data_IF_496965260765
#
_entry.id   IF_496965260765
#
_cell.length_a   1.000
_cell.length_b   1.000
_cell.length_c   1.000
_cell.angle_alpha   90.00
_cell.angle_beta   90.00
_cell.angle_gamma   90.00
#
_symmetry.space_group_name_H-M   'P 1'
#
loop_
_entity.id
_entity.type
_entity.pdbx_description
1 polymer ?
#
# COMPACT_ATOMS: atom_id res chain seq x y z
N UNK A 1 5.26 -9.83 -18.68
CA UNK A 1 6.47 -8.74 -20.56
C UNK A 1 7.44 -8.12 -19.80
N UNK A 2 8.02 -7.79 -21.16
CA UNK A 2 9.23 -5.99 -21.04
C UNK A 2 9.06 -5.97 -22.67
N UNK A 3 9.06 -4.41 -22.37
CA UNK A 3 9.05 -3.70 -23.50
C UNK A 3 10.38 -4.05 -24.46
N UNK A 4 11.42 -4.33 -24.55
CA UNK A 4 12.62 -4.96 -25.46
C UNK A 4 13.19 -5.29 -24.75
N UNK A 5 14.66 -6.02 -25.33
CA UNK A 5 15.51 -7.49 -24.66
C UNK A 5 16.28 -6.59 -24.07
N UNK A 6 16.44 -5.60 -23.69
CA UNK A 6 17.35 -4.87 -22.92
C UNK A 6 16.68 -4.92 -21.71
N UNK A 7 15.06 -4.19 -21.18
CA UNK A 7 14.58 -3.96 -20.30
C UNK A 7 13.99 -5.69 -19.62
N UNK A 8 14.46 -6.62 -20.89
CA UNK A 8 14.11 -8.24 -19.74
C UNK A 8 15.42 -8.36 -19.51
N UNK A 9 16.84 -7.84 -19.76
CA UNK A 9 17.77 -8.55 -19.49
C UNK A 9 18.13 -7.52 -18.48
N UNK A 10 18.15 -6.33 -18.06
CA UNK A 10 17.83 -5.44 -16.99
C UNK A 10 17.19 -6.02 -15.62
N UNK A 11 16.04 -6.42 -16.35
CA UNK A 11 15.26 -7.54 -14.98
C UNK A 11 16.03 -8.54 -14.73
N UNK A 12 16.37 -9.17 -15.91
CA UNK A 12 16.74 -10.67 -15.17
C UNK A 12 18.28 -10.39 -14.58
N UNK A 13 19.36 -9.38 -14.58
CA UNK A 13 20.58 -9.64 -13.77
C UNK A 13 20.21 -8.63 -12.60
N UNK A 14 18.81 -7.95 -12.34
CA UNK A 14 18.85 -7.46 -10.91
C UNK A 14 17.74 -7.79 -10.33
N UNK A 15 16.85 -8.72 -10.71
CA UNK A 15 15.76 -9.56 -9.95
C UNK A 15 15.27 -10.68 -10.10
N UNK A 16 14.84 -10.51 -11.55
CA UNK A 16 13.98 -12.00 -12.31
C UNK A 16 14.64 -13.14 -12.07
N UNK A 17 15.89 -13.30 -12.15
CA UNK A 17 16.36 -15.02 -12.30
C UNK A 17 15.71 -15.75 -10.94
N UNK A 18 15.75 -14.76 -9.86
CA UNK A 18 15.38 -15.42 -8.89
C UNK A 18 13.97 -15.78 -8.78
N UNK A 19 13.03 -14.86 -9.28
CA UNK A 19 12.04 -15.30 -9.32
C UNK A 19 10.81 -15.52 -10.16
N UNK A 20 11.59 -16.25 -11.22
CA UNK A 20 11.09 -16.41 -12.77
C UNK A 20 10.82 -17.91 -12.85
N UNK A 21 9.55 -18.14 -12.66
CA UNK A 21 9.02 -19.68 -12.73
C UNK A 21 8.87 -20.47 -14.01
N UNK A 22 9.27 -19.80 -15.00
CA UNK A 22 9.73 -20.58 -16.17
C UNK A 22 8.44 -21.30 -16.47
N UNK A 23 8.83 -23.03 -16.92
CA UNK A 23 7.64 -23.53 -17.40
C UNK A 23 6.80 -23.74 -16.11
N UNK A 24 7.41 -23.61 -14.96
CA UNK A 24 6.06 -23.95 -14.00
C UNK A 24 5.41 -22.39 -13.15
N UNK A 25 4.93 -21.67 -14.61
CA UNK A 25 4.29 -20.35 -14.27
C UNK A 25 2.62 -20.77 -13.77
N UNK A 26 2.16 -21.64 -14.45
CA UNK A 26 1.41 -22.28 -13.96
C UNK A 26 1.09 -23.32 -13.24
N UNK A 27 2.44 -23.72 -12.47
CA UNK A 27 2.06 -24.85 -11.55
C UNK A 27 1.41 -24.03 -10.02
N UNK A 28 0.15 -24.69 -9.38
CA UNK A 28 0.15 -24.39 -8.07
C UNK A 28 0.68 -24.60 -7.26
N UNK A 29 1.81 -25.76 -6.99
CA UNK A 29 2.23 -26.53 -6.37
C UNK A 29 3.82 -24.84 -5.92
N UNK A 30 3.83 -24.73 -6.85
CA UNK A 30 5.14 -23.63 -7.40
C UNK A 30 5.38 -22.65 -6.17
N UNK A 31 6.54 -22.54 -5.32
CA UNK A 31 6.19 -21.90 -4.09
C UNK A 31 6.24 -20.55 -4.02
N UNK A 32 6.55 -19.65 -4.66
CA UNK A 32 6.09 -18.18 -5.29
C UNK A 32 4.39 -18.54 -5.19
N UNK A 33 3.87 -19.43 -6.17
CA UNK A 33 2.56 -19.19 -6.48
C UNK A 33 1.54 -19.41 -5.41
N UNK A 34 2.11 -20.66 -4.23
CA UNK A 34 1.48 -20.71 -2.87
C UNK A 34 1.54 -19.33 -2.33
N UNK A 35 2.66 -18.69 -2.12
CA UNK A 35 2.95 -17.78 -1.29
C UNK A 35 2.07 -16.41 -1.96
N UNK A 36 2.06 -16.45 -3.18
CA UNK A 36 0.62 -15.07 -3.85
C UNK A 36 -0.98 -15.45 -3.90
N UNK A 37 -1.10 -17.02 -3.88
CA UNK A 37 -2.29 -17.36 -3.26
C UNK A 37 -2.95 -17.28 -1.94
N UNK A 38 -1.89 -17.38 -1.21
CA UNK A 38 -2.08 -17.45 0.24
C UNK A 38 -2.26 -15.96 0.66
N UNK A 39 -1.50 -14.74 0.10
CA UNK A 39 -1.95 -13.37 0.08
C UNK A 39 -3.14 -13.19 -0.40
N UNK A 40 -3.65 -13.48 -1.82
CA UNK A 40 -4.95 -13.06 -2.17
C UNK A 40 -5.84 -13.86 -1.31
N UNK A 41 -5.84 -14.64 -0.12
CA UNK A 41 -6.91 -14.97 0.65
C UNK A 41 -6.78 -14.84 2.03
N UNK A 42 -6.05 -13.60 2.54
CA UNK A 42 -5.63 -12.78 3.17
C UNK A 42 -6.73 -11.12 2.97
N UNK A 43 -7.98 -11.15 3.57
CA UNK A 43 -8.37 -9.74 3.28
C UNK A 43 -7.52 -8.41 4.18
N UNK A 44 -7.21 -8.45 3.40
CA UNK A 44 -5.97 -7.29 3.71
C UNK A 44 -6.42 -5.66 3.48
N UNK A 45 -7.00 -4.41 3.99
CA UNK A 45 -7.22 -3.21 3.57
C UNK A 45 -6.14 -2.70 2.62
N UNK A 46 -6.84 -2.37 1.60
CA UNK A 46 -6.88 -2.46 0.43
C UNK A 46 -5.25 -1.37 -0.32
N UNK A 47 -5.00 -2.46 -1.47
CA UNK A 47 -3.65 -2.30 -2.45
C UNK A 47 -3.15 -1.14 -2.80
N UNK A 48 -2.28 -0.62 -1.62
CA UNK A 48 -0.95 0.08 -2.00
C UNK A 48 -0.05 -1.13 -2.07
N UNK A 49 0.01 -2.39 -1.43
CA UNK A 49 1.35 -2.86 -1.68
C UNK A 49 1.15 -4.42 -2.00
N UNK A 50 2.11 -4.89 -2.36
CA UNK A 50 2.15 -6.60 -2.39
C UNK A 50 3.28 -7.43 -1.76
N UNK A 51 2.67 -8.53 -1.41
CA UNK A 51 3.77 -9.62 -0.66
C UNK A 51 5.30 -9.75 -1.84
N UNK A 52 4.67 -9.33 -3.15
CA UNK A 52 5.98 -9.35 -4.11
C UNK A 52 7.13 -8.52 -3.84
N UNK A 53 6.51 -7.27 -3.64
CA UNK A 53 7.70 -5.80 -3.31
C UNK A 53 8.75 -7.05 -2.13
N UNK A 54 8.57 -7.43 -1.37
CA UNK A 54 8.91 -8.01 -0.59
C UNK A 54 9.79 -9.44 -1.34
N UNK A 55 9.44 -9.89 -1.84
CA UNK A 55 10.09 -11.05 -2.92
C UNK A 55 10.95 -10.07 -3.78
N UNK A 56 10.86 -9.12 -3.73
CA UNK A 56 11.37 -8.76 -5.13
C UNK A 56 12.86 -7.78 -4.04
N UNK A 57 12.53 -7.34 -2.84
CA UNK A 57 13.46 -6.99 -2.32
C UNK A 57 14.74 -7.90 -2.13
N UNK A 58 13.84 -9.50 -1.73
CA UNK A 58 15.27 -10.27 -2.11
C UNK A 58 15.92 -10.75 -2.94
N UNK A 59 14.90 -11.31 -4.01
CA UNK A 59 15.74 -11.22 -5.14
C UNK A 59 16.63 -10.08 -5.61
N UNK A 60 16.64 -8.79 -5.28
CA UNK A 60 17.97 -8.06 -5.68
C UNK A 60 18.44 -8.05 -4.84
N UNK A 61 18.77 -8.63 -3.79
CA UNK A 61 19.94 -8.88 -2.70
C UNK A 61 20.63 -10.04 -3.10
N UNK A 62 19.83 -11.09 -3.92
CA UNK A 62 20.56 -12.85 -3.68
C UNK A 62 21.09 -12.41 -5.09
N UNK A 63 20.79 -11.70 -6.21
CA UNK A 63 21.60 -11.19 -7.34
C UNK A 63 23.07 -9.80 -7.36
N UNK A 64 22.53 -9.62 -6.65
CA UNK A 64 23.91 -8.27 -6.49
C UNK A 64 24.83 -8.71 -5.90
N UNK A 65 25.96 -8.37 -7.04
CA UNK A 65 27.31 -8.11 -6.66
C UNK A 65 27.92 -7.56 -5.15
N UNK A 66 26.78 -6.42 -4.79
CA UNK A 66 27.25 -6.17 -3.27
C UNK A 66 25.67 -5.96 -2.98
N UNK A 67 25.79 -7.54 -1.91
CA UNK A 67 24.41 -7.35 -1.14
C UNK A 67 24.42 -6.30 -0.37
N UNK A 68 25.85 -6.16 0.82
CA UNK A 68 25.99 -5.23 1.82
C UNK A 68 25.31 -3.99 1.64
N UNK A 69 25.40 -3.39 -0.16
CA UNK A 69 25.05 -1.92 -0.23
C UNK A 69 23.23 -2.01 -0.48
N UNK A 70 22.88 -3.01 -0.69
CA UNK A 70 21.19 -3.10 -1.05
C UNK A 70 21.07 -3.55 0.69
N UNK A 71 21.18 -4.46 1.20
CA UNK A 71 21.11 -4.73 2.92
C UNK A 71 20.86 -3.03 3.22
N UNK A 72 22.22 -2.32 3.23
CA UNK A 72 22.28 -1.02 4.24
C UNK A 72 21.03 -0.06 3.24
N UNK A 73 20.94 -0.22 1.71
CA UNK A 73 20.25 1.00 1.47
C UNK A 73 18.71 0.46 1.90
N UNK A 74 17.76 -1.26 1.73
CA UNK A 74 16.86 -0.50 3.07
C UNK A 74 16.46 -0.62 4.01
N UNK A 75 17.94 -0.70 5.15
CA UNK A 75 17.86 -0.32 6.28
C UNK A 75 17.51 1.31 6.31
N UNK A 76 17.51 2.33 5.62
CA UNK A 76 17.10 3.50 5.85
C UNK A 76 15.43 3.67 5.90
N UNK A 77 14.75 2.76 5.50
CA UNK A 77 13.36 2.88 5.16
C UNK A 77 12.72 2.61 6.92
N UNK A 78 11.34 3.09 7.39
CA UNK A 78 10.84 3.13 8.46
C UNK A 78 10.77 0.98 8.27
N UNK A 79 11.34 0.79 9.53
CA UNK A 79 10.43 -0.78 9.66
C UNK A 79 9.91 -1.07 11.36
N UNK A 80 9.43 0.34 11.78
CA UNK A 80 8.82 0.03 12.82
C UNK A 80 7.48 -0.78 13.07
N UNK A 81 7.54 -1.87 13.58
CA UNK A 81 5.89 -2.49 13.81
C UNK A 81 5.59 -1.86 15.12
N UNK A 82 5.74 -1.12 15.94
CA UNK A 82 5.18 -0.69 17.02
C UNK A 82 5.52 0.70 17.20
N UNK A 83 4.52 1.71 17.61
CA UNK A 83 5.12 2.97 18.29
C UNK A 83 5.20 2.46 20.10
N UNK A 84 6.10 2.40 21.05
CA UNK A 84 5.74 2.21 22.30
C UNK A 84 5.94 3.21 23.10
N UNK A 85 5.69 4.52 22.62
CA UNK A 85 5.83 5.75 22.89
C UNK A 85 4.13 6.35 23.21
N UNK A 86 4.00 5.94 21.99
CA UNK A 86 2.11 5.97 22.10
C UNK A 86 1.11 4.54 22.14
N UNK A 87 1.35 3.45 22.16
CA UNK A 87 0.77 2.18 22.52
C UNK A 87 0.57 1.79 21.12
N UNK A 88 1.29 2.19 19.98
CA UNK A 88 0.46 1.80 18.85
C UNK A 88 0.86 1.24 18.27
N UNK A 89 0.00 -0.44 17.64
CA UNK A 89 0.56 -1.48 17.24
C UNK A 89 0.32 -1.53 15.74
N UNK A 90 0.71 -1.52 14.66
CA UNK A 90 0.11 -1.86 13.13
C UNK A 90 -0.63 -2.90 13.06
N UNK A 91 -1.90 -1.90 12.65
CA UNK A 91 -2.97 -2.83 12.46
C UNK A 91 -2.98 -4.66 11.89
N UNK A 92 -1.88 -4.29 11.02
CA UNK A 92 -1.51 -5.70 10.61
C UNK A 92 -0.48 -6.47 11.08
N UNK A 93 -0.32 -6.31 12.44
CA UNK A 93 0.16 -6.95 13.24
C UNK A 93 -0.42 -7.54 14.85
N UNK A 94 -1.67 -6.86 14.15
CA UNK A 94 -3.04 -7.35 15.31
C UNK A 94 -3.07 -9.01 15.92
N UNK A 95 -3.59 -9.15 16.75
CA UNK A 95 -4.03 -10.73 17.03
C UNK A 95 -4.59 -11.17 15.96
N UNK A 96 -6.22 -10.32 15.46
CA UNK A 96 -6.69 -11.32 14.32
C UNK A 96 -5.63 -11.42 13.26
N UNK A 97 -4.50 -11.17 12.98
CA UNK A 97 -3.90 -11.54 11.31
C UNK A 97 -2.61 -12.68 12.16
N UNK A 98 -2.33 -12.56 13.19
CA UNK A 98 -1.75 -13.61 13.79
C UNK A 98 -1.37 -14.78 13.33
N UNK A 99 -2.19 -15.58 12.98
CA UNK A 99 -2.28 -17.08 12.12
C UNK A 99 -1.70 -16.71 10.89
N UNK A 100 -2.48 -15.85 9.94
CA UNK A 100 -2.37 -15.58 8.35
C UNK A 100 -0.73 -14.82 8.35
N UNK A 101 -0.17 -14.07 9.13
CA UNK A 101 1.32 -14.25 9.47
C UNK A 101 2.00 -15.18 9.39
N UNK A 102 1.61 -15.93 10.29
CA UNK A 102 2.39 -17.19 10.23
C UNK A 102 2.63 -18.22 8.92
N UNK A 103 1.51 -18.16 8.58
CA UNK A 103 1.67 -18.77 7.07
C UNK A 103 2.03 -18.67 6.45
N UNK A 104 1.94 -16.82 5.83
CA UNK A 104 3.12 -15.78 5.04
C UNK A 104 4.18 -16.52 5.02
N UNK A 105 4.37 -16.47 6.03
CA UNK A 105 6.20 -16.34 6.91
C UNK A 105 7.01 -17.68 6.44
N UNK A 106 5.97 -18.54 6.78
CA UNK A 106 6.31 -19.95 6.41
C UNK A 106 6.63 -20.36 5.13
N UNK A 107 5.09 -19.85 4.19
CA UNK A 107 5.95 -19.93 2.44
C UNK A 107 6.29 -18.98 1.83
N UNK A 108 7.09 -17.61 2.97
CA UNK A 108 7.64 -17.04 2.02
C UNK A 108 9.24 -17.43 2.34
N UNK A 109 9.47 -17.67 3.67
CA UNK A 109 10.74 -19.08 3.90
C UNK A 109 10.94 -20.06 2.75
N UNK A 110 9.93 -21.15 2.39
CA UNK A 110 9.75 -21.81 1.52
C UNK A 110 10.29 -21.22 0.45
N UNK A 111 9.74 -20.77 -0.23
CA UNK A 111 9.88 -19.67 -1.50
C UNK A 111 11.58 -19.10 -1.56
N UNK A 112 11.56 -18.01 -0.96
CA UNK A 112 13.04 -17.41 -0.92
C UNK A 112 13.82 -17.39 -0.14
N UNK A 113 14.13 -18.57 0.84
CA UNK A 113 15.47 -18.37 1.75
C UNK A 113 16.75 -18.09 1.29
N UNK A 114 17.52 -17.42 2.33
CA UNK A 114 18.65 -17.15 2.17
C UNK A 114 19.57 -16.93 3.10
N UNK A 115 20.96 -17.61 3.57
CA UNK A 115 21.52 -17.96 3.92
C UNK A 115 22.20 -15.93 4.61
N UNK A 116 22.20 -15.34 3.65
CA UNK A 116 22.78 -13.72 4.02
C UNK A 116 21.80 -13.05 4.41
N UNK A 117 20.61 -13.84 4.36
CA UNK A 117 19.22 -12.76 4.81
C UNK A 117 18.41 -13.46 5.87
N UNK A 118 19.45 -14.41 6.46
CA UNK A 118 18.76 -15.29 7.25
C UNK A 118 17.84 -14.60 8.28
N UNK A 119 17.99 -13.46 9.27
CA UNK A 119 17.29 -12.41 9.71
C UNK A 119 15.51 -12.00 9.03
N UNK A 120 15.96 -11.79 7.96
CA UNK A 120 14.95 -11.25 7.07
C UNK A 120 13.56 -12.80 7.56
N UNK A 121 14.20 -14.21 7.50
CA UNK A 121 13.38 -15.29 7.99
C UNK A 121 13.02 -15.82 8.99
N UNK A 122 13.36 -14.58 10.07
CA UNK A 122 13.09 -15.11 11.39
C UNK A 122 11.65 -14.36 11.54
N UNK A 123 10.73 -15.29 12.05
CA UNK A 123 9.37 -14.15 12.46
C UNK A 123 9.29 -12.70 13.22
N UNK A 124 10.40 -12.41 13.82
CA UNK A 124 10.79 -10.81 13.73
C UNK A 124 10.86 -9.85 12.58
N UNK A 125 11.80 -10.44 11.83
CA UNK A 125 12.36 -10.15 10.68
C UNK A 125 11.56 -9.86 9.81
N UNK A 126 10.58 -11.04 9.51
CA UNK A 126 9.65 -11.00 8.74
C UNK A 126 8.92 -9.81 8.82
N UNK A 127 8.07 -9.72 10.20
CA UNK A 127 7.42 -8.89 10.34
C UNK A 127 7.33 -6.93 10.26
N UNK A 128 9.24 -6.80 10.55
CA UNK A 128 9.91 -5.51 10.67
C UNK A 128 9.80 -5.53 8.93
N UNK A 129 10.12 -6.54 7.88
CA UNK A 129 10.03 -6.21 6.58
C UNK A 129 8.31 -5.98 5.92
N UNK A 130 7.56 -6.35 6.96
CA UNK A 130 6.04 -6.55 6.54
C UNK A 130 5.99 -4.93 7.01
N UNK A 131 6.33 -4.64 8.03
CA UNK A 131 6.07 -3.05 8.72
C UNK A 131 7.00 -2.45 7.77
N UNK A 132 7.94 -2.53 6.97
CA UNK A 132 8.94 -2.04 6.23
C UNK A 132 8.34 -1.62 5.04
N UNK A 133 7.42 -2.52 4.30
CA UNK A 133 6.75 -2.29 3.15
C UNK A 133 5.11 -1.51 3.36
N UNK A 134 4.66 -1.98 4.73
CA UNK A 134 3.38 -0.84 4.72
C UNK A 134 3.78 0.70 4.73
N UNK A 135 4.69 0.82 5.48
CA UNK A 135 4.72 2.13 5.94
C UNK A 135 5.49 2.97 4.94
N UNK A 136 5.98 2.67 3.97
CA UNK A 136 6.93 3.16 2.88
C UNK A 136 6.95 2.84 1.36
N UNK A 137 5.35 1.61 1.25
CA UNK A 137 5.25 1.25 0.12
C UNK A 137 4.33 3.03 -0.59
N UNK A 138 4.84 2.57 -1.96
CA UNK A 138 3.91 3.63 -3.18
C UNK A 138 3.42 2.77 -3.77
N UNK A 139 2.26 2.72 -4.52
CA UNK A 139 1.49 2.35 -5.61
C UNK A 139 2.42 3.60 -6.36
N UNK A 140 2.28 3.06 -7.92
CA UNK A 140 2.79 3.50 -8.95
C UNK A 140 1.46 3.61 -9.80
N UNK A 141 0.77 4.60 -9.63
CA UNK A 141 0.02 5.23 -10.33
C UNK A 141 0.26 5.85 -11.98
N UNK A 142 -0.03 4.70 -12.63
CA UNK A 142 0.23 4.85 -14.26
C UNK A 142 -1.32 4.90 -14.80
N UNK A 143 -2.70 4.95 -14.40
CA UNK A 143 -3.45 4.73 -14.94
C UNK A 143 -3.26 6.42 -15.98
N UNK A 144 -3.75 5.70 -17.06
CA UNK A 144 -4.14 6.65 -18.43
C UNK A 144 -5.25 6.86 -18.06
N UNK A 145 -6.48 6.26 -17.83
CA UNK A 145 -7.48 6.99 -17.42
C UNK A 145 -7.45 8.26 -16.48
N UNK A 146 -6.73 8.14 -15.03
CA UNK A 146 -6.53 9.15 -14.17
C UNK A 146 -5.31 10.36 -15.05
N UNK A 147 -4.97 10.06 -16.16
CA UNK A 147 -4.57 11.43 -16.19
C UNK A 147 -5.19 12.07 -16.91
N UNK A 148 -5.48 11.34 -18.14
CA UNK A 148 -7.28 12.22 -18.44
C UNK A 148 -8.21 12.54 -18.01
N UNK A 149 -8.51 11.75 -16.67
CA UNK A 149 -9.32 12.74 -15.77
C UNK A 149 -9.02 13.88 -15.37
N UNK A 150 -7.92 14.01 -15.02
CA UNK A 150 -6.66 15.06 -14.32
C UNK A 150 -6.88 16.32 -15.44
N UNK A 151 -6.36 15.54 -16.70
CA UNK A 151 -6.24 16.77 -17.44
C UNK A 151 -7.88 17.75 -18.10
N UNK A 152 -8.88 16.50 -17.70
CA UNK A 152 -10.15 17.47 -17.74
C UNK A 152 -10.65 18.14 -16.93
N UNK A 153 -9.57 18.47 -15.49
CA UNK A 153 -10.33 19.22 -14.38
C UNK A 153 -9.70 20.64 -14.96
N UNK A 154 -8.26 20.68 -15.55
CA UNK A 154 -8.10 21.98 -16.18
C UNK A 154 -8.42 22.43 -17.39
N UNK A 155 -9.67 21.78 -17.74
CA UNK A 155 -10.88 22.43 -18.82
C UNK A 155 -11.43 23.31 -18.47
N UNK A 156 -11.06 24.76 -18.89
CA UNK A 156 -12.11 26.18 -18.76
C UNK A 156 -13.36 25.76 -19.48
N UNK A 157 -14.53 25.48 -18.83
CA UNK A 157 -15.90 24.86 -18.96
C UNK A 157 -17.21 25.10 -18.48
N UNK A 158 -18.02 25.81 -19.43
CA UNK A 158 -19.20 26.37 -18.22
C UNK A 158 -19.89 25.42 -18.09
N UNK A 159 -20.25 25.84 -16.83
CA UNK A 159 -20.82 25.05 -15.39
C UNK A 159 -22.08 23.57 -16.22
N UNK A 160 -22.81 23.52 -16.93
CA UNK A 160 -23.93 22.63 -17.00
C UNK A 160 -22.74 21.43 -18.39
N UNK A 161 -21.87 22.18 -18.93
CA UNK A 161 -20.60 21.25 -19.48
C UNK A 161 -19.72 20.42 -18.65
N UNK A 162 -19.43 20.88 -17.95
CA UNK A 162 -18.24 20.37 -16.80
C UNK A 162 -19.55 19.39 -16.10
N UNK A 163 -20.81 19.52 -15.38
CA UNK A 163 -21.30 18.26 -15.11
C UNK A 163 -21.48 17.59 -15.76
N UNK A 164 -21.78 17.72 -17.21
CA UNK A 164 -21.86 16.58 -18.15
C UNK A 164 -20.95 15.51 -18.37
N UNK A 165 -19.32 16.36 -18.24
CA UNK A 165 -18.40 15.98 -18.40
C UNK A 165 -18.31 14.93 -16.85
N UNK A 166 -18.50 15.52 -15.92
CA UNK A 166 -18.14 14.74 -14.65
C UNK A 166 -19.29 13.38 -14.57
N UNK A 167 -20.31 13.66 -15.09
CA UNK A 167 -21.79 12.56 -14.87
C UNK A 167 -21.02 11.39 -15.81
N UNK A 168 -20.02 11.78 -17.24
CA UNK A 168 -19.76 10.60 -18.15
C UNK A 168 -18.40 10.10 -17.26
N UNK A 169 -17.74 10.79 -16.50
CA UNK A 169 -16.63 10.05 -16.16
C UNK A 169 -16.99 8.87 -14.83
N UNK A 170 -17.88 9.73 -13.67
CA UNK A 170 -18.48 8.77 -12.93
C UNK A 170 -18.86 7.48 -13.68
N UNK A 171 -20.10 7.10 -15.06
CA UNK A 171 -20.74 6.25 -15.33
C UNK A 171 -19.12 5.61 -16.24
N UNK A 172 -18.21 6.39 -16.60
CA UNK A 172 -17.22 5.09 -17.19
C UNK A 172 -16.25 4.68 -16.14
N UNK A 173 -15.79 5.42 -14.85
CA UNK A 173 -15.61 4.32 -14.30
C UNK A 173 -16.31 3.24 -13.82
N UNK A 174 -17.35 3.29 -13.51
CA UNK A 174 -18.37 2.17 -13.13
C UNK A 174 -18.75 1.29 -14.66
N UNK A 175 -18.78 1.70 -15.69
CA UNK A 175 -18.54 0.64 -16.76
C UNK A 175 -17.39 -0.24 -16.76
N UNK A 176 -16.67 0.82 -16.42
CA UNK A 176 -14.91 -0.33 -16.66
C UNK A 176 -15.15 -1.45 -15.03
N UNK A 177 -15.29 -1.04 -13.77
CA UNK A 177 -15.69 -1.95 -12.71
C UNK A 177 -16.41 -3.13 -12.99
N UNK A 178 -17.63 -2.88 -13.43
CA UNK A 178 -18.55 -3.51 -13.99
C UNK A 178 -17.85 -4.15 -15.06
N UNK A 179 -17.36 -4.14 -15.85
CA UNK A 179 -16.42 -4.95 -16.74
C UNK A 179 -15.17 -5.57 -16.70
N UNK A 180 -14.49 -5.09 -15.37
CA UNK A 180 -13.14 -5.43 -15.66
C UNK A 180 -12.92 -6.01 -13.82
N UNK A 181 -13.70 -5.79 -12.64
CA UNK A 181 -13.96 -5.73 -11.55
C UNK A 181 -13.41 -4.76 -11.13
N UNK A 182 -12.62 -4.69 -9.70
CA UNK A 182 -11.85 -3.63 -8.66
C UNK A 182 -11.02 -2.87 -10.24
N UNK A 183 -11.36 -1.74 -10.45
CA UNK A 183 -10.25 -1.24 -11.34
C UNK A 183 -9.26 -0.15 -10.47
N UNK A 184 -7.97 -1.52 -10.37
CA UNK A 184 -6.76 -0.43 -9.40
C UNK A 184 -6.19 1.05 -10.68
N UNK A 185 -6.07 1.83 -10.42
CA UNK A 185 -5.50 3.41 -10.92
C UNK A 185 -4.16 3.21 -10.48
N UNK A 186 -3.43 2.19 -9.93
CA UNK A 186 -2.31 1.23 -9.59
C UNK A 186 -1.59 0.27 -10.29
N UNK A 187 -0.61 0.44 -11.22
CA UNK A 187 0.24 -0.87 -12.47
C UNK A 187 0.91 -1.65 -11.18
N UNK A 188 1.73 -1.06 -10.08
CA UNK A 188 2.30 -1.83 -9.11
C UNK A 188 2.80 -1.20 -7.86
N UNK A 189 3.87 -1.37 -7.14
CA UNK A 189 3.98 -0.48 -6.12
C UNK A 189 5.80 -0.32 -5.73
N UNK A 190 5.98 0.51 -5.22
CA UNK A 190 7.52 0.20 -5.20
C UNK A 190 8.26 1.16 -4.03
N UNK A 191 9.17 1.32 -3.34
CA UNK A 191 10.03 1.96 -2.74
C UNK A 191 10.94 2.75 -2.89
N UNK A 192 10.86 4.30 -2.50
CA UNK A 192 11.34 5.42 -2.96
C UNK A 192 12.24 6.04 -1.75
N UNK A 193 12.99 5.80 -1.49
CA UNK A 193 14.11 6.41 -0.74
C UNK A 193 13.54 7.84 0.10
N UNK A 194 14.09 8.82 -1.22
CA UNK A 194 13.66 10.69 -0.92
C UNK A 194 12.24 10.56 -0.17
N UNK A 195 11.40 9.93 -1.14
CA UNK A 195 9.69 9.97 -0.82
C UNK A 195 9.76 9.67 0.68
N UNK A 196 9.63 8.19 0.84
CA UNK A 196 9.94 7.54 2.45
C UNK A 196 10.45 8.86 3.56
N UNK A 197 11.46 9.74 3.15
CA UNK A 197 12.04 10.55 3.80
C UNK A 197 11.41 12.01 3.91
N UNK A 198 10.20 11.99 3.65
CA UNK A 198 9.23 13.15 3.65
C UNK A 198 8.30 12.51 4.48
N UNK A 199 7.76 13.27 5.67
CA UNK A 199 7.03 13.14 6.77
C UNK A 199 5.47 13.77 6.10
N UNK A 200 4.55 12.99 7.22
CA UNK A 200 3.00 13.77 6.58
C UNK A 200 2.87 15.06 7.05
N UNK A 201 1.64 15.79 6.20
CA UNK A 201 1.12 16.83 6.74
C UNK A 201 -0.56 16.56 6.20
N UNK A 202 -1.52 16.96 6.55
CA UNK A 202 -2.96 16.58 6.32
C UNK A 202 -2.86 18.29 5.23
N UNK A 203 -2.13 19.40 5.36
CA UNK A 203 -1.71 20.16 4.54
C UNK A 203 -0.63 19.88 3.63
N UNK A 204 -0.24 18.96 2.99
CA UNK A 204 0.84 19.26 2.49
C UNK A 204 1.83 20.12 1.80
N UNK A 205 2.73 20.54 1.73
CA UNK A 205 3.83 21.57 0.92
C UNK A 205 3.84 20.84 -0.47
N UNK A 206 4.15 19.78 -0.89
CA UNK A 206 4.56 18.78 -1.42
C UNK A 206 3.63 17.76 -2.10
N UNK A 207 3.85 17.32 -3.30
CA UNK A 207 3.16 15.67 -3.70
C UNK A 207 3.65 14.81 -4.49
N UNK A 208 3.45 13.60 -4.33
CA UNK A 208 4.24 12.87 -5.13
C UNK A 208 3.02 12.29 -6.14
N UNK A 209 3.82 12.49 -7.36
CA UNK A 209 3.05 11.86 -8.04
C UNK A 209 4.02 11.40 -9.46
N UNK A 210 3.39 10.78 -10.47
CA UNK A 210 4.00 10.30 -11.77
C UNK A 210 3.20 10.86 -13.09
N UNK A 211 3.53 11.59 -13.04
CA UNK A 211 3.31 12.43 -14.53
C UNK A 211 4.12 11.82 -16.01
N UNK A 212 4.93 11.21 -16.21
CA UNK A 212 5.66 11.07 -17.22
C UNK A 212 4.82 9.40 -17.37
N UNK A 213 3.76 8.83 -16.69
CA UNK A 213 3.31 7.40 -16.70
C UNK A 213 4.42 6.45 -17.13
N UNK A 214 5.49 6.78 -15.66
CA UNK A 214 6.43 5.54 -15.52
C UNK A 214 6.92 5.26 -14.13
N UNK A 215 7.49 4.52 -13.71
CA UNK A 215 7.99 4.02 -12.51
C UNK A 215 8.47 5.28 -11.58
N UNK A 216 9.27 6.19 -12.58
CA UNK A 216 10.05 7.85 -11.80
C UNK A 216 8.60 8.54 -10.97
N UNK A 217 9.19 8.74 -9.37
CA UNK A 217 8.61 9.54 -8.62
C UNK A 217 8.51 10.94 -8.81
N UNK A 218 7.90 11.82 -9.14
CA UNK A 218 8.02 13.31 -9.27
C UNK A 218 7.60 13.79 -7.65
N UNK A 219 8.67 14.66 -6.61
CA UNK A 219 8.23 15.14 -5.75
C UNK A 219 8.16 16.66 -6.23
N UNK A 220 6.87 17.23 -6.09
CA UNK A 220 6.40 18.42 -6.82
C UNK A 220 6.31 19.68 -5.48
N UNK A 221 6.48 20.87 -5.39
CA UNK A 221 5.97 21.57 -4.57
C UNK A 221 4.77 22.27 -4.71
N UNK A 222 3.78 22.39 -4.04
CA UNK A 222 2.58 22.80 -4.28
C UNK A 222 2.17 24.02 -4.07
N UNK A 223 3.50 24.81 -3.52
CA UNK A 223 3.56 26.30 -3.32
C UNK A 223 5.13 26.60 -2.90
N UNK A 224 5.39 28.15 -2.79
CA UNK A 224 6.78 28.36 -2.93
C UNK A 224 7.26 27.74 -0.87
N UNK A 225 8.39 27.19 -1.18
CA UNK A 225 9.01 26.40 0.17
C UNK A 225 10.51 27.16 0.72
N UNK A 226 10.17 27.80 1.83
CA UNK A 226 11.47 28.71 2.50
C UNK A 226 12.36 27.83 3.11
N UNK A 227 13.66 28.37 2.82
CA UNK A 227 14.87 27.65 3.48
C UNK A 227 14.50 27.36 4.99
N UNK A 228 14.08 26.11 5.58
CA UNK A 228 14.66 25.76 6.54
C UNK A 228 12.52 25.10 6.49
N UNK A 229 11.96 25.08 5.94
CA UNK A 229 10.31 24.60 6.35
C UNK A 229 10.37 23.55 5.63
N UNK A 230 10.23 22.53 6.87
CA UNK A 230 10.47 21.04 6.53
C UNK A 230 8.96 20.86 4.98
N UNK A 231 9.42 19.57 4.12
CA UNK A 231 8.91 18.79 3.15
C UNK A 231 7.85 18.01 3.49
N UNK A 232 6.81 18.40 3.22
CA UNK A 232 5.42 17.70 3.92
C UNK A 232 4.20 16.91 2.78
N UNK A 233 4.36 15.74 2.90
CA UNK A 233 3.65 15.27 2.02
C UNK A 233 2.04 14.62 2.11
N UNK A 234 1.41 14.41 1.34
CA UNK A 234 -0.06 13.36 2.21
C UNK A 234 0.46 11.67 2.01
N UNK A 235 0.25 11.40 3.16
CA UNK A 235 0.14 9.90 3.44
C UNK A 235 -1.50 9.54 3.27
N UNK A 236 -2.44 9.93 3.06
CA UNK A 236 -3.70 9.95 2.66
C UNK A 236 -4.10 10.28 1.67
N UNK A 237 -5.30 9.88 0.92
CA UNK A 237 -5.54 10.17 -0.56
C UNK A 237 -6.31 11.70 -0.19
N UNK A 238 -7.12 12.12 -0.94
CA UNK A 238 -7.76 13.14 -1.42
C UNK A 238 -9.00 13.04 -0.58
N UNK A 239 -9.88 12.09 -0.53
CA UNK A 239 -11.55 11.74 0.08
C UNK A 239 -11.09 11.85 1.35
N UNK A 240 -9.76 11.11 1.90
CA UNK A 240 -9.48 10.98 3.67
C UNK A 240 -8.64 11.86 3.51
N UNK A 241 -8.34 12.99 3.34
CA UNK A 241 -8.06 14.49 3.81
C UNK A 241 -8.49 15.42 4.34
N UNK A 242 -10.33 14.91 3.38
CA UNK A 242 -11.03 16.05 3.35
C UNK A 242 -12.03 15.38 5.13
N UNK A 243 -12.09 14.03 4.77
CA UNK A 243 -12.76 13.44 6.02
C UNK A 243 -11.95 14.43 7.72
N UNK A 244 -12.64 13.62 8.62
CA UNK A 244 -12.76 14.49 9.69
C UNK A 244 -11.41 14.51 10.71
N UNK A 245 -11.38 15.42 11.54
CA UNK A 245 -9.51 15.26 12.48
C UNK A 245 -9.56 13.23 12.92
N UNK A 246 -10.83 13.05 13.19
CA UNK A 246 -10.53 11.71 13.94
C UNK A 246 -10.88 10.84 12.81
N UNK A 247 -11.27 10.52 11.49
CA UNK A 247 -11.20 9.32 10.84
C UNK A 247 -9.67 9.31 10.32
N UNK A 248 -8.82 10.77 9.50
CA UNK A 248 -7.63 10.60 9.81
C UNK A 248 -6.43 10.16 10.36
N UNK A 249 -6.88 10.95 11.99
CA UNK A 249 -5.89 10.72 13.22
C UNK A 249 -5.52 8.14 12.99
N UNK A 250 -7.36 8.01 12.92
CA UNK A 250 -7.58 6.66 13.07
C UNK A 250 -6.82 6.07 11.93
N UNK A 251 -6.77 6.61 10.61
CA UNK A 251 -5.96 5.70 9.46
C UNK A 251 -4.47 5.53 9.68
N UNK A 252 -4.29 7.23 10.21
CA UNK A 252 -2.66 7.50 10.62
C UNK A 252 -1.98 6.46 11.58
N UNK A 253 -2.82 6.85 12.57
CA UNK A 253 -2.42 5.88 13.78
C UNK A 253 -2.30 4.22 13.77
N UNK A 254 -3.42 3.80 13.19
CA UNK A 254 -3.47 2.27 12.55
C UNK A 254 -2.31 1.88 11.33
N UNK A 255 -2.18 2.43 10.35
CA UNK A 255 -1.08 2.52 9.22
C UNK A 255 0.38 2.78 9.42
N UNK A 256 0.63 4.31 9.95
CA UNK A 256 1.55 4.99 10.44
C UNK A 256 1.97 5.21 11.33
N UNK A 257 1.71 4.59 12.61
CA UNK A 257 1.91 4.24 14.38
C UNK A 257 2.49 5.71 14.71
N UNK A 258 0.90 7.05 14.23
CA UNK A 258 1.70 8.31 14.41
C UNK A 258 0.46 8.83 14.68
N UNK A 259 0.42 10.14 15.39
CA UNK A 259 -0.43 11.14 15.46
C UNK A 259 -0.30 12.32 15.22
N UNK A 260 -0.91 12.92 13.55
CA UNK A 260 -0.77 14.52 13.25
C UNK A 260 -0.90 15.23 14.15
N UNK A 261 0.27 16.30 14.15
CA UNK A 261 0.34 17.88 14.82
C UNK A 261 -0.12 18.96 13.56
N UNK A 262 -0.26 18.53 12.45
CA UNK A 262 -0.09 19.89 11.42
C UNK A 262 -1.02 20.75 11.91
N UNK A 263 -0.97 21.72 11.15
CA UNK A 263 -2.01 22.78 10.99
C UNK A 263 -3.08 22.71 11.14
N UNK A 264 -4.05 21.93 9.84
CA UNK A 264 -4.85 21.63 10.03
C UNK A 264 -6.00 20.37 11.52
N UNK A 265 -5.09 19.68 11.93
CA UNK A 265 -5.33 19.06 12.60
C UNK A 265 -5.09 20.10 14.26
N UNK A 266 -4.67 20.88 14.35
CA UNK A 266 -4.30 21.45 15.60
C UNK A 266 -5.73 22.27 15.19
N UNK A 267 -5.95 22.85 14.01
CA UNK A 267 -7.30 23.78 14.26
C UNK A 267 -8.42 23.20 14.14
N UNK A 268 -8.95 22.20 14.10
CA UNK A 268 -9.74 21.46 14.13
C UNK A 268 -10.29 20.38 15.47
N UNK A 269 -9.11 21.04 16.31
CA UNK A 269 -9.34 20.20 18.01
C UNK A 269 -10.75 20.12 18.44
N UNK A 270 -10.99 21.59 18.67
CA UNK A 270 -12.27 21.20 18.97
C UNK A 270 -13.53 21.25 18.40
N UNK A 271 -13.31 20.69 17.29
CA UNK A 271 -14.20 20.41 16.36
C UNK A 271 -15.28 18.75 17.09
N UNK A 272 -16.24 19.00 16.77
CA UNK A 272 -17.11 17.15 17.20
C UNK A 272 -16.64 16.17 16.27
N UNK A 273 -16.07 15.47 16.71
CA UNK A 273 -16.08 13.69 16.33
C UNK A 273 -17.06 13.32 15.89
N UNK A 274 -17.62 14.07 14.12
CA UNK A 274 -19.01 13.80 13.47
C UNK A 274 -18.24 12.65 12.76
N UNK A 275 -18.08 11.06 12.99
CA UNK A 275 -18.05 9.91 12.17
C UNK A 275 -19.24 10.66 11.01
N UNK A 276 -19.11 10.24 9.49
CA UNK A 276 -19.71 10.14 8.54
C UNK A 276 -20.93 8.95 8.71
N UNK A 277 -21.96 8.66 8.17
CA UNK A 277 -23.08 7.38 8.34
C UNK A 277 -21.64 5.74 7.15
N UNK A 278 -20.68 6.84 6.28
CA UNK A 278 -19.72 5.69 5.41
C UNK A 278 -18.87 5.50 6.16
N UNK A 279 -18.27 5.93 7.97
CA UNK A 279 -17.52 5.81 8.84
C UNK A 279 -18.00 5.04 9.76
N UNK A 280 -19.50 4.58 9.96
CA UNK A 280 -20.21 3.95 10.69
C UNK A 280 -20.03 2.39 9.90
N UNK A 281 -20.41 1.88 8.52
CA UNK A 281 -20.13 1.04 8.17
C UNK A 281 -18.84 0.16 7.91
N UNK A 282 -17.99 1.18 8.13
CA UNK A 282 -16.53 0.74 8.10
C UNK A 282 -16.38 -0.23 9.62
N UNK A 283 -17.03 0.62 10.41
CA UNK A 283 -16.83 -0.11 12.12
C UNK A 283 -18.12 -1.31 11.75
N UNK A 284 -18.95 -1.46 11.55
CA UNK A 284 -19.81 -2.50 11.28
C UNK A 284 -19.39 -3.40 10.44
N UNK A 285 -18.63 -3.24 9.34
CA UNK A 285 -17.09 -4.32 9.25
C UNK A 285 -16.75 -4.94 10.09
N UNK A 286 -15.88 -4.36 10.35
CA UNK A 286 -15.03 -4.34 11.35
C UNK A 286 -15.36 -5.56 12.63
N UNK A 287 -16.57 -5.37 13.25
CA UNK A 287 -17.81 -5.75 14.48
C UNK A 287 -18.17 -6.86 14.17
N UNK A 288 -18.85 -6.67 12.97
CA UNK A 288 -20.02 -7.40 11.99
C UNK A 288 -19.70 -9.37 11.66
N UNK A 289 -18.57 -9.26 11.97
CA UNK A 289 -17.58 -10.86 11.52
C UNK A 289 -17.58 -11.38 12.23
N UNK A 290 -18.17 -10.96 13.60
CA UNK A 290 -18.44 -11.79 14.80
C UNK A 290 -19.09 -12.70 15.24
N UNK A 291 -20.62 -12.90 14.53
CA UNK A 291 -21.82 -13.77 14.74
C UNK A 291 -22.30 -14.00 13.50
N UNK A 292 -22.25 -15.29 13.40
CA UNK A 292 -22.84 -16.21 12.68
C UNK A 292 -22.37 -17.74 12.13
N UNK A 293 -21.69 -18.59 13.32
CA UNK A 293 -21.55 -20.02 12.58
C UNK A 293 -21.99 -20.81 13.89
N UNK A 294 -22.22 -20.93 14.60
CA UNK A 294 -23.03 -21.94 15.31
C UNK A 294 -24.43 -22.42 14.85
N UNK A 295 -24.44 -23.22 14.16
CA UNK A 295 -25.16 -24.39 13.48
C UNK A 295 -25.26 -25.36 14.80
N UNK A 296 -25.61 -25.80 15.70
CA UNK A 296 -25.79 -26.61 16.23
C UNK A 296 -26.76 -27.78 15.87
N UNK A 297 -25.86 -28.80 16.15
CA UNK A 297 -26.68 -30.06 15.70
C UNK A 297 -27.78 -30.49 16.72
N UNK A 298 -29.13 -30.47 16.05
CA UNK A 298 -30.35 -31.04 16.81
C UNK A 298 -30.45 -32.46 16.02
N UNK A 299 -30.34 -33.34 16.10
CA UNK A 299 -30.68 -34.69 15.85
C UNK A 299 -31.51 -35.10 17.26
N UNK A 300 -32.89 -35.38 16.79
CA UNK A 300 -33.68 -35.94 17.60
C UNK A 300 -34.29 -36.96 16.44
N UNK A 301 -34.24 -38.49 16.55
CA UNK A 301 -35.05 -39.67 16.94
C UNK A 301 -35.07 -40.31 18.35
N UNK A 302 -36.18 -39.84 18.93
CA UNK A 302 -36.36 -40.26 20.58
C UNK A 302 -35.90 -39.80 21.54
#
# INVERSE_FOLDING_TARGET
>A
MYCSSECRQSAADQYHRVLCQGPSQEDPDHPINKLKDAWRSVHYPPETSSIMLMARMVAVVKQAKDKAHWQKLFSHFCSRAANEEEEIAHKLLGEKFRGQLAVLHSLFKAALYDDHLSRWFTPEGFRSLFALVGTNGQGVGTSSLSQWVHACDALELAVQQREQLDSFIDQLYKDIEKETGDFLNCEGSGLFLLQSACNHSCLPNAEASFPDNNFLLHLSALGDINPGEEICISYLDCCQRDRSRHSRHKILRENYLFVCSCPKCVSQMDELDVTSEEDEEEEGEAEGETEGDDMEDEMTDV
#
